data_IF_472372222893
#
_entry.id   IF_472372222893
#
_cell.length_a   1.000
_cell.length_b   1.000
_cell.length_c   1.000
_cell.angle_alpha   90.00
_cell.angle_beta   90.00
_cell.angle_gamma   90.00
#
_symmetry.space_group_name_H-M   'P 1'
#
loop_
_entity.id
_entity.type
_entity.pdbx_description
1 polymer ?
#
# COMPACT_ATOMS: atom_id res chain seq x y z
N UNK A 1 14.71 -35.91 -19.99
CA UNK A 1 14.70 -36.13 -18.51
C UNK A 1 15.49 -34.80 -17.94
N UNK A 2 14.90 -33.54 -17.88
CA UNK A 2 15.99 -32.66 -16.71
C UNK A 2 16.19 -33.31 -15.69
N UNK A 3 17.29 -33.25 -15.19
CA UNK A 3 17.93 -33.64 -14.13
C UNK A 3 17.61 -32.68 -13.41
N UNK A 4 16.98 -32.55 -11.94
CA UNK A 4 17.12 -31.19 -11.55
C UNK A 4 18.24 -31.40 -10.45
N UNK A 5 19.44 -30.93 -10.30
CA UNK A 5 20.35 -30.86 -9.36
C UNK A 5 19.83 -30.14 -8.43
N UNK A 6 19.89 -30.94 -7.02
CA UNK A 6 19.80 -30.10 -5.56
C UNK A 6 20.99 -29.46 -5.61
N UNK A 7 21.04 -28.54 -5.28
CA UNK A 7 21.81 -27.36 -5.11
C UNK A 7 21.75 -27.24 -3.31
N UNK A 8 21.01 -28.13 -2.80
CA UNK A 8 20.97 -27.71 -1.08
C UNK A 8 21.23 -29.46 -0.58
N UNK A 9 21.91 -29.25 0.05
CA UNK A 9 21.76 -30.73 1.50
C UNK A 9 20.67 -31.11 1.56
N UNK A 10 20.33 -32.12 1.89
CA UNK A 10 18.66 -32.54 2.25
C UNK A 10 18.77 -32.02 3.60
N UNK A 11 18.00 -30.92 3.90
CA UNK A 11 17.69 -30.61 5.16
C UNK A 11 17.79 -28.28 5.00
N UNK A 12 16.49 -28.16 4.93
CA UNK A 12 16.35 -26.87 4.68
C UNK A 12 17.39 -25.72 4.16
N UNK A 13 16.70 -25.46 2.94
CA UNK A 13 16.88 -23.92 2.46
C UNK A 13 16.14 -22.81 3.24
N UNK A 14 17.91 -21.59 3.53
CA UNK A 14 17.03 -20.58 4.15
C UNK A 14 16.52 -19.54 3.55
N UNK A 15 16.41 -19.72 2.29
CA UNK A 15 16.16 -19.11 0.69
C UNK A 15 14.36 -18.75 1.43
N UNK A 16 13.34 -19.52 2.04
CA UNK A 16 12.16 -19.45 2.38
C UNK A 16 11.92 -18.76 3.38
N UNK A 17 12.49 -18.80 4.40
CA UNK A 17 12.73 -17.76 5.58
C UNK A 17 13.27 -15.98 5.06
N UNK A 18 14.83 -16.24 4.60
CA UNK A 18 14.93 -14.85 3.67
C UNK A 18 13.57 -14.21 3.06
N UNK A 19 13.12 -15.31 2.29
CA UNK A 19 12.21 -14.13 1.30
C UNK A 19 10.97 -13.75 1.90
N UNK A 20 10.37 -14.49 2.95
CA UNK A 20 9.09 -14.51 4.01
C UNK A 20 9.67 -13.05 4.75
N UNK A 21 11.10 -12.87 5.13
CA UNK A 21 11.92 -11.62 6.18
C UNK A 21 11.16 -10.75 5.29
N UNK A 22 12.04 -10.68 4.06
CA UNK A 22 11.85 -9.34 2.59
C UNK A 22 10.65 -9.26 2.83
N UNK A 23 9.34 -9.94 2.40
CA UNK A 23 8.13 -9.95 1.77
C UNK A 23 7.27 -9.38 3.42
N UNK A 24 7.59 -9.36 4.51
CA UNK A 24 7.16 -8.52 5.76
C UNK A 24 8.15 -6.99 5.82
N UNK A 25 9.73 -6.90 5.70
CA UNK A 25 10.26 -5.93 5.50
C UNK A 25 9.81 -4.82 4.66
N UNK A 26 9.55 -5.44 3.41
CA UNK A 26 9.19 -4.13 2.23
C UNK A 26 7.56 -3.83 2.41
N UNK A 27 6.28 -5.01 3.23
CA UNK A 27 5.57 -3.99 3.46
C UNK A 27 5.19 -3.40 4.18
N UNK A 28 6.42 -3.51 5.31
CA UNK A 28 6.18 -2.68 7.08
C UNK A 28 6.48 -1.37 6.45
N UNK A 29 7.87 -1.07 5.61
CA UNK A 29 8.22 -0.06 5.00
C UNK A 29 7.00 0.70 4.12
N UNK A 30 6.87 0.24 3.26
CA UNK A 30 5.47 0.62 2.33
C UNK A 30 4.13 1.17 3.24
N UNK A 31 3.86 0.56 4.36
CA UNK A 31 2.99 0.58 5.50
C UNK A 31 3.20 2.18 5.90
N UNK A 32 5.09 2.06 6.36
CA UNK A 32 5.35 3.51 7.18
C UNK A 32 5.09 4.44 5.98
N UNK A 33 5.93 4.52 4.62
CA UNK A 33 5.61 5.12 3.85
C UNK A 33 4.25 5.74 3.34
N UNK A 34 3.47 5.02 3.73
CA UNK A 34 1.96 5.35 3.41
C UNK A 34 1.77 6.42 4.52
N UNK A 35 1.70 6.22 5.48
CA UNK A 35 1.43 6.88 7.15
C UNK A 35 1.87 8.31 6.09
N UNK A 36 3.31 8.24 6.04
CA UNK A 36 4.38 9.60 5.99
C UNK A 36 3.84 10.20 5.05
N UNK A 37 3.41 9.41 3.47
CA UNK A 37 2.72 10.04 2.46
C UNK A 37 1.81 10.73 2.61
N UNK A 38 0.22 9.80 3.54
CA UNK A 38 -0.99 10.31 3.76
C UNK A 38 -0.64 11.77 4.50
N UNK A 39 0.41 12.18 5.58
CA UNK A 39 0.61 12.84 6.76
C UNK A 39 0.97 14.80 5.67
N UNK A 40 2.13 14.16 4.76
CA UNK A 40 2.57 14.93 4.01
C UNK A 40 1.96 15.32 3.48
N UNK A 41 0.70 14.53 2.17
CA UNK A 41 0.27 15.27 1.08
C UNK A 41 -1.35 16.21 2.14
N UNK A 42 -1.55 15.29 2.76
CA UNK A 42 -3.04 16.56 3.92
C UNK A 42 -2.50 17.42 4.33
N UNK A 43 -1.23 17.98 4.94
CA UNK A 43 -0.63 19.40 5.17
C UNK A 43 -1.58 20.62 4.29
N UNK A 44 -2.36 20.16 2.81
CA UNK A 44 -2.68 21.30 2.46
C UNK A 44 -3.83 21.90 2.95
N UNK A 45 -4.47 20.50 3.58
CA UNK A 45 -5.40 20.91 4.66
C UNK A 45 -5.71 22.04 5.19
N UNK A 46 -4.09 22.15 6.07
CA UNK A 46 -4.05 22.74 6.68
C UNK A 46 -3.82 24.62 5.97
N UNK A 47 -2.85 24.52 5.10
CA UNK A 47 -2.75 25.39 4.25
C UNK A 47 -1.62 25.01 2.95
N UNK A 48 -1.91 25.16 1.43
CA UNK A 48 -1.01 25.19 1.11
C UNK A 48 0.25 25.57 0.73
N UNK A 49 0.77 26.95 1.56
CA UNK A 49 2.03 27.28 1.58
C UNK A 49 2.72 26.20 2.71
N UNK A 50 2.14 25.53 3.40
CA UNK A 50 2.76 23.92 4.30
C UNK A 50 3.25 23.09 3.85
N UNK A 51 2.21 23.01 2.88
CA UNK A 51 2.42 21.26 1.83
C UNK A 51 4.02 22.24 0.85
N UNK A 52 3.72 22.80 0.29
CA UNK A 52 4.92 23.57 -0.27
C UNK A 52 6.26 24.02 0.24
N UNK A 53 6.18 24.06 1.56
CA UNK A 53 7.24 24.19 2.12
C UNK A 53 8.26 22.91 2.64
N UNK A 54 7.15 22.26 3.00
CA UNK A 54 7.67 20.51 3.22
C UNK A 54 8.09 19.99 1.92
N UNK A 55 7.48 20.13 0.69
CA UNK A 55 7.82 19.93 -0.68
C UNK A 55 9.03 20.55 -1.27
N UNK A 56 9.22 21.73 -0.99
CA UNK A 56 10.16 22.39 -1.14
C UNK A 56 11.51 21.83 -0.24
N UNK A 57 11.34 21.39 0.97
CA UNK A 57 12.67 20.59 1.76
C UNK A 57 12.73 19.27 1.03
N UNK A 58 11.32 18.61 0.28
CA UNK A 58 11.70 17.33 -0.50
C UNK A 58 12.79 17.52 -1.24
N UNK A 59 12.64 18.63 -2.20
CA UNK A 59 13.51 19.39 -3.25
C UNK A 59 15.00 19.46 -2.94
N UNK A 60 14.77 20.61 -1.89
CA UNK A 60 16.02 21.23 -1.20
C UNK A 60 17.36 19.79 -1.21
N UNK A 61 16.35 18.75 -1.03
CA UNK A 61 17.61 17.44 -0.04
C UNK A 61 17.61 16.61 -1.60
N UNK A 62 17.18 16.78 -2.71
CA UNK A 62 16.71 15.58 -3.43
C UNK A 62 15.79 14.10 -3.44
N UNK A 63 14.82 14.49 -2.35
CA UNK A 63 14.07 13.20 -1.57
C UNK A 63 13.07 12.90 -2.12
N UNK A 64 12.59 13.92 -3.42
CA UNK A 64 11.96 13.26 -4.16
C UNK A 64 12.59 12.12 -5.07
N UNK A 65 13.81 12.90 -5.50
CA UNK A 65 14.05 12.42 -7.15
C UNK A 65 14.77 10.72 -6.69
N UNK A 66 15.12 11.09 -5.57
CA UNK A 66 16.25 9.53 -4.96
C UNK A 66 15.10 8.53 -4.43
N UNK A 67 14.15 9.04 -3.10
CA UNK A 67 13.02 8.36 -2.38
C UNK A 67 11.97 7.67 -3.49
N UNK A 68 11.79 8.95 -4.66
CA UNK A 68 10.87 8.64 -5.59
C UNK A 68 11.15 6.98 -6.05
N UNK A 69 12.23 7.01 -6.71
CA UNK A 69 12.49 5.36 -7.74
C UNK A 69 12.72 4.41 -6.41
N UNK A 70 13.09 4.84 -5.11
CA UNK A 70 13.52 4.09 -4.67
C UNK A 70 12.08 3.18 -3.72
N UNK A 71 11.14 3.83 -3.35
CA UNK A 71 9.87 3.23 -3.22
C UNK A 71 8.91 2.82 -4.17
N UNK A 72 9.10 3.27 -5.33
CA UNK A 72 8.69 2.39 -6.50
C UNK A 72 9.66 1.05 -7.16
N UNK A 73 10.48 0.95 -6.46
CA UNK A 73 11.29 -0.52 -6.84
C UNK A 73 11.01 -1.07 -5.37
N UNK A 74 11.16 -0.32 -4.39
CA UNK A 74 10.23 -1.31 -3.19
C UNK A 74 8.76 -1.85 -3.40
N UNK A 75 8.21 -0.97 -3.97
CA UNK A 75 6.93 -1.27 -4.51
C UNK A 75 6.50 -2.50 -5.49
N UNK A 76 7.66 -2.59 -6.49
CA UNK A 76 7.74 -3.43 -7.22
C UNK A 76 8.51 -5.13 -6.60
N UNK A 77 8.86 -5.00 -5.66
CA UNK A 77 9.94 -6.12 -4.73
C UNK A 77 8.81 -6.86 -3.99
N UNK A 78 8.42 -5.72 -3.31
CA UNK A 78 6.71 -5.90 -2.70
C UNK A 78 5.51 -7.02 -3.36
N UNK A 79 5.95 -6.62 -4.56
CA UNK A 79 4.27 -7.58 -5.52
C UNK A 79 5.05 -8.72 -5.79
N UNK A 80 5.84 -8.57 -6.08
CA UNK A 80 7.11 -10.05 -6.93
C UNK A 80 6.82 -10.78 -5.87
N UNK A 81 7.16 -10.33 -4.36
CA UNK A 81 7.23 -11.58 -3.31
C UNK A 81 5.75 -11.64 -2.73
N UNK A 82 4.76 -10.95 -2.61
CA UNK A 82 3.75 -10.81 -2.29
C UNK A 82 2.59 -12.05 -3.41
N UNK A 83 2.93 -12.04 -4.61
CA UNK A 83 2.25 -12.41 -5.79
C UNK A 83 2.82 -14.21 -5.47
N UNK A 84 3.62 -14.57 -5.19
CA UNK A 84 3.87 -15.33 -4.42
C UNK A 84 3.06 -16.59 -3.70
N UNK A 85 1.94 -15.54 -3.11
CA UNK A 85 1.06 -16.23 -2.26
C UNK A 85 -0.67 -15.99 -3.34
N UNK A 86 -0.77 -15.23 -4.05
CA UNK A 86 -1.72 -15.38 -4.83
C UNK A 86 -1.94 -16.40 -5.86
N UNK A 87 -3.42 -17.26 -5.98
CA UNK A 87 -3.41 -18.32 -7.03
C UNK A 87 -3.81 -17.15 -8.03
N UNK A 88 -3.13 -17.70 -9.20
CA UNK A 88 -3.52 -16.78 -10.92
C UNK A 88 -4.34 -17.30 -11.56
N UNK A 89 -4.20 -18.85 -11.21
CA UNK A 89 -5.00 -20.27 -11.80
C UNK A 89 -6.65 -20.25 -11.49
N UNK A 90 -7.67 -19.91 -12.36
CA UNK A 90 -8.86 -19.79 -12.23
C UNK A 90 -9.27 -20.95 -11.10
N UNK A 91 -8.90 -22.29 -11.07
CA UNK A 91 -9.19 -22.95 -10.32
C UNK A 91 -8.64 -22.78 -9.27
N UNK A 92 -7.65 -21.95 -8.59
CA UNK A 92 -6.77 -21.63 -7.34
C UNK A 92 -8.08 -20.98 -6.67
N UNK A 93 -8.23 -19.73 -7.57
CA UNK A 93 -9.52 -18.73 -7.66
C UNK A 93 -10.99 -18.63 -6.96
N UNK A 94 -11.19 -20.15 -7.77
CA UNK A 94 -12.45 -20.74 -7.68
C UNK A 94 -12.38 -20.92 -6.58
N UNK A 95 -11.53 -22.01 -5.78
CA UNK A 95 -11.41 -22.96 -4.57
C UNK A 95 -11.04 -21.68 -3.35
N UNK A 96 -10.39 -20.69 -3.94
CA UNK A 96 -10.07 -19.92 -2.22
C UNK A 96 -11.47 -19.27 -2.18
N UNK A 97 -12.23 -18.66 -3.15
CA UNK A 97 -13.43 -17.72 -3.37
C UNK A 97 -15.03 -18.62 -2.45
N UNK A 98 -14.54 -19.66 -2.90
CA UNK A 98 -15.70 -21.32 -2.38
C UNK A 98 -15.33 -21.28 -0.85
N UNK A 99 -14.00 -21.45 -0.50
CA UNK A 99 -13.84 -21.73 0.76
C UNK A 99 -13.82 -20.31 1.98
N UNK A 100 -13.70 -19.39 1.47
CA UNK A 100 -14.30 -17.98 1.82
C UNK A 100 -15.81 -17.69 2.27
N UNK A 101 -16.52 -18.36 1.05
CA UNK A 101 -18.18 -18.22 1.41
C UNK A 101 -18.20 -19.40 2.37
N UNK A 102 -17.79 -20.77 2.08
CA UNK A 102 -18.31 -21.34 3.75
C UNK A 102 -17.54 -21.41 4.87
N UNK A 103 -16.51 -20.73 5.53
CA UNK A 103 -16.03 -20.64 6.11
C UNK A 103 -16.75 -19.10 7.29
N UNK A 104 -17.12 -18.85 6.38
CA UNK A 104 -18.08 -16.85 6.74
C UNK A 104 -17.21 -16.30 7.54
N UNK A 105 -15.86 -16.41 7.70
CA UNK A 105 -14.12 -16.02 8.55
C UNK A 105 -13.85 -14.62 8.12
N UNK A 106 -14.13 -13.44 9.34
CA UNK A 106 -13.58 -12.02 8.72
C UNK A 106 -12.00 -11.84 7.91
N UNK A 107 -11.30 -12.46 8.79
CA UNK A 107 -9.99 -12.46 7.79
C UNK A 107 -9.49 -13.19 7.15
N UNK A 108 -10.40 -14.17 6.31
CA UNK A 108 -10.49 -15.04 5.48
C UNK A 108 -10.74 -14.00 4.02
N UNK A 109 -12.17 -13.18 4.45
CA UNK A 109 -12.38 -12.49 3.60
C UNK A 109 -11.40 -11.29 3.32
N UNK A 110 -11.11 -10.74 4.51
CA UNK A 110 -9.92 -9.56 4.58
C UNK A 110 -8.34 -10.35 3.60
N UNK A 111 -8.21 -11.19 3.62
CA UNK A 111 -7.04 -11.73 2.82
C UNK A 111 -7.78 -11.82 1.23
N UNK A 112 -8.73 -12.27 0.50
CA UNK A 112 -9.48 -11.51 -0.17
C UNK A 112 -9.51 -10.58 -1.26
N UNK A 113 -9.92 -9.59 -0.31
CA UNK A 113 -9.80 -8.14 -0.26
C UNK A 113 -8.32 -7.42 -0.47
N UNK A 114 -7.69 -8.00 0.64
CA UNK A 114 -5.82 -7.81 0.31
C UNK A 114 -5.20 -7.91 -1.27
N UNK A 115 -5.85 -9.09 -1.52
CA UNK A 115 -5.11 -9.52 -2.75
C UNK A 115 -6.11 -8.83 -4.19
N UNK A 116 -7.21 -8.45 -4.02
CA UNK A 116 -8.14 -7.82 -5.26
C UNK A 116 -7.60 -6.86 -5.03
N UNK A 117 -7.32 -5.55 -4.04
CA UNK A 117 -7.03 -4.24 -3.82
C UNK A 117 -5.70 -4.15 -4.32
N UNK A 118 -4.36 -5.15 -4.52
CA UNK A 118 -2.93 -5.52 -4.42
C UNK A 118 -3.30 -5.31 -5.82
N UNK A 119 -3.90 -6.04 -6.83
CA UNK A 119 -4.06 -6.21 -8.29
C UNK A 119 -4.68 -4.72 -8.81
N UNK A 120 -5.49 -3.57 -8.01
CA UNK A 120 -5.84 -2.48 -8.43
C UNK A 120 -4.67 -1.50 -8.28
N UNK A 121 -3.66 -1.50 -7.32
CA UNK A 121 -2.84 -0.50 -6.94
C UNK A 121 -1.69 -1.03 -7.71
N UNK A 122 -1.73 -2.08 -8.37
CA UNK A 122 -0.70 -2.75 -8.97
C UNK A 122 -0.31 -1.86 -10.11
N UNK A 123 -1.78 -1.20 -10.73
CA UNK A 123 -1.43 -0.52 -12.04
C UNK A 123 -1.93 1.06 -11.65
N UNK A 124 -3.25 1.56 -10.45
CA UNK A 124 -3.17 2.79 -10.62
C UNK A 124 -2.08 3.35 -9.47
N UNK A 125 -1.48 2.62 -8.60
CA UNK A 125 -0.10 2.92 -7.89
C UNK A 125 0.94 3.24 -8.95
N UNK A 126 1.19 2.25 -9.81
CA UNK A 126 2.31 2.62 -10.68
C UNK A 126 2.17 3.86 -11.73
N UNK A 127 1.00 4.06 -12.04
CA UNK A 127 0.54 5.42 -13.02
C UNK A 127 0.78 6.32 -12.20
N UNK A 128 0.41 6.63 -10.96
CA UNK A 128 0.31 7.71 -9.61
C UNK A 128 1.98 8.02 -9.67
N UNK A 129 2.50 7.24 -9.22
CA UNK A 129 3.91 7.15 -8.91
C UNK A 129 4.85 7.92 -10.69
N UNK A 130 4.49 7.06 -11.36
CA UNK A 130 5.26 7.81 -12.75
C UNK A 130 4.94 9.03 -12.85
N UNK A 131 3.28 9.40 -13.05
CA UNK A 131 2.64 10.77 -13.29
C UNK A 131 3.49 11.94 -12.20
N UNK A 132 3.56 11.51 -10.61
CA UNK A 132 4.39 11.96 -10.24
C UNK A 132 5.87 12.77 -9.75
N UNK A 133 6.35 11.37 -10.15
CA UNK A 133 7.94 11.40 -10.60
C UNK A 133 8.65 12.32 -12.01
N UNK A 134 7.77 12.05 -12.87
CA UNK A 134 8.03 12.80 -14.11
C UNK A 134 7.59 14.28 -14.07
N UNK A 135 6.59 14.98 -13.03
CA UNK A 135 6.36 16.48 -13.34
C UNK A 135 6.55 17.24 -11.48
N UNK A 136 7.96 16.79 -11.43
CA UNK A 136 9.38 17.03 -10.49
C UNK A 136 9.25 18.80 -10.23
N UNK A 137 9.18 19.50 -9.90
CA UNK A 137 9.29 19.35 -8.35
C UNK A 137 7.22 19.51 -7.83
N UNK A 138 7.40 19.08 -6.78
CA UNK A 138 5.87 18.62 -6.41
C UNK A 138 5.52 20.18 -5.86
N UNK A 139 4.14 20.94 -6.23
CA UNK A 139 3.57 21.89 -5.89
C UNK A 139 1.90 21.52 -5.20
N UNK A 140 1.57 22.36 -4.46
CA UNK A 140 -0.07 22.09 -4.44
C UNK A 140 -0.63 23.30 -5.77
N UNK A 141 -0.52 23.97 -6.09
CA UNK A 141 -0.96 24.42 -7.37
C UNK A 141 -1.00 23.21 -8.64
N UNK A 142 0.09 22.39 -8.68
CA UNK A 142 0.25 21.46 -9.69
C UNK A 142 -0.56 20.17 -9.65
N UNK A 143 -0.69 20.20 -8.34
CA UNK A 143 -1.42 18.66 -7.21
C UNK A 143 -3.27 19.03 -7.61
N UNK A 144 -3.06 20.46 -7.68
CA UNK A 144 -4.79 20.86 -7.56
C UNK A 144 -5.18 20.86 -8.88
N UNK A 145 -4.51 21.40 -9.67
CA UNK A 145 -4.58 21.40 -11.40
C UNK A 145 -5.12 20.22 -11.65
N UNK A 146 -4.12 18.67 -11.35
CA UNK A 146 -4.40 17.66 -11.61
C UNK A 146 -5.94 17.18 -11.15
N UNK A 147 -5.87 17.52 -9.81
CA UNK A 147 -6.81 17.16 -9.04
C UNK A 147 -8.59 17.68 -9.69
N UNK A 148 -8.33 18.60 -10.16
CA UNK A 148 -9.34 19.23 -11.13
C UNK A 148 -9.97 18.83 -12.53
N UNK A 149 -9.37 18.00 -12.51
CA UNK A 149 -9.66 17.11 -14.08
C UNK A 149 -10.51 16.15 -13.24
N UNK A 150 -11.77 15.80 -13.76
CA UNK A 150 -12.53 14.93 -13.46
C UNK A 150 -12.17 13.29 -13.25
N UNK A 151 -11.38 12.71 -14.51
CA UNK A 151 -10.80 11.66 -14.29
C UNK A 151 -9.92 11.33 -13.65
N UNK A 152 -8.91 12.18 -13.03
CA UNK A 152 -7.40 12.19 -12.39
C UNK A 152 -8.69 12.32 -10.54
N UNK A 153 -9.67 13.16 -10.47
CA UNK A 153 -10.60 12.84 -9.08
C UNK A 153 -11.15 11.58 -9.36
N UNK A 154 -11.52 10.51 -10.08
CA UNK A 154 -12.71 9.49 -9.91
C UNK A 154 -11.23 8.33 -9.96
N UNK A 155 -9.87 8.82 -10.36
CA UNK A 155 -8.76 8.19 -10.13
C UNK A 155 -8.24 7.91 -8.86
N UNK A 156 -7.93 9.03 -8.32
CA UNK A 156 -7.88 9.19 -6.41
C UNK A 156 -8.65 8.87 -5.80
N UNK A 157 -10.14 8.54 -6.17
CA UNK A 157 -11.26 8.00 -5.59
C UNK A 157 -11.39 6.71 -5.25
N UNK A 158 -10.56 6.13 -6.67
CA UNK A 158 -10.59 4.55 -6.62
C UNK A 158 -9.17 3.85 -5.57
N UNK A 159 -8.47 4.66 -6.27
CA UNK A 159 -6.78 4.34 -5.70
C UNK A 159 -7.01 4.56 -4.24
N UNK A 160 -7.56 5.66 -3.28
CA UNK A 160 -7.71 5.98 -1.39
C UNK A 160 -8.18 4.77 -1.07
N UNK A 161 -9.22 4.05 -1.10
CA UNK A 161 -9.71 3.26 -0.34
C UNK A 161 -9.01 1.88 -0.74
N UNK A 162 -8.85 1.87 -2.24
CA UNK A 162 -7.75 0.35 -2.04
C UNK A 162 -6.45 0.37 -1.50
N UNK A 163 -5.73 1.42 -1.43
CA UNK A 163 -4.58 1.34 -0.82
C UNK A 163 -4.53 1.47 1.00
N UNK A 164 -5.80 2.18 1.23
CA UNK A 164 -5.91 2.59 2.74
C UNK A 164 -6.65 0.85 3.45
N UNK A 165 -6.80 0.71 2.72
CA UNK A 165 -7.54 -1.15 3.24
C UNK A 165 -6.54 -1.85 3.22
N UNK A 166 -5.36 -2.17 2.02
CA UNK A 166 -4.66 -3.21 1.88
C UNK A 166 -3.47 -2.57 3.27
N UNK A 167 -3.20 -1.44 3.06
CA UNK A 167 -1.82 -1.17 4.25
C UNK A 167 -2.52 -1.37 5.32
N UNK A 168 -4.56 -1.19 6.25
CA UNK A 168 -4.78 -1.37 6.94
C UNK A 168 -5.09 -2.91 7.43
N UNK A 169 -5.08 -3.28 6.71
CA UNK A 169 -5.31 -5.08 6.78
C UNK A 169 -3.72 -5.86 6.44
N UNK A 170 -3.27 -5.07 6.10
CA UNK A 170 -1.95 -5.74 5.41
C UNK A 170 -1.07 -5.29 7.10
N UNK A 171 -1.17 -4.09 7.50
CA UNK A 171 -0.23 -4.09 9.34
C UNK A 171 -1.22 -4.63 10.01
N UNK A 172 -2.36 -5.03 10.07
CA UNK A 172 -3.11 -5.73 11.35
C UNK A 172 -2.53 -7.35 10.96
N UNK A 173 -1.98 -7.72 9.94
CA UNK A 173 -1.64 -9.04 9.94
C UNK A 173 -0.22 -9.41 9.64
N UNK A 174 0.70 -8.49 9.72
CA UNK A 174 2.06 -8.58 9.97
C UNK A 174 2.24 -8.46 11.46
N UNK A 175 1.42 -7.41 12.18
CA UNK A 175 1.03 -7.72 13.41
C UNK A 175 1.16 -9.10 14.23
N UNK A 176 0.11 -9.88 13.54
CA UNK A 176 -0.53 -10.73 14.24
C UNK A 176 0.44 -11.96 13.59
N UNK A 177 0.92 -11.89 12.33
CA UNK A 177 1.31 -12.89 11.96
C UNK A 177 2.96 -12.84 12.69
N UNK A 178 3.71 -11.64 13.45
CA UNK A 178 4.58 -12.09 13.50
C UNK A 178 4.83 -11.93 15.37
N UNK A 179 3.95 -11.98 15.98
CA UNK A 179 3.53 -12.24 17.17
C UNK A 179 3.65 -11.16 18.09
N UNK A 180 3.26 -9.80 17.31
CA UNK A 180 3.40 -8.35 18.46
C UNK A 180 1.98 -8.68 18.87
N UNK A 181 0.84 -9.04 18.09
CA UNK A 181 -0.36 -9.18 18.67
C UNK A 181 -0.78 -10.71 18.80
N UNK A 182 -1.09 -10.71 20.11
CA UNK A 182 -1.26 -12.13 20.88
C UNK A 182 -3.19 -12.22 20.70
N UNK A 183 -3.49 -13.46 20.83
CA UNK A 183 -4.92 -13.77 20.64
C UNK A 183 -5.98 -12.77 21.37
N UNK A 184 -5.43 -12.30 22.81
CA UNK A 184 -6.18 -11.76 24.18
C UNK A 184 -6.17 -10.54 23.49
N UNK A 185 -5.33 -9.71 22.83
CA UNK A 185 -5.26 -8.08 22.59
C UNK A 185 -5.93 -8.30 21.31
N UNK A 186 -5.78 -9.69 20.13
CA UNK A 186 -6.39 -9.15 18.89
C UNK A 186 -7.72 -8.26 18.53
N UNK A 187 -8.78 -8.53 19.40
CA UNK A 187 -9.98 -7.80 19.76
C UNK A 187 -9.34 -6.26 19.69
N UNK A 188 -9.06 -5.79 20.44
CA UNK A 188 -8.39 -4.58 20.73
C UNK A 188 -7.49 -3.70 19.52
N UNK A 189 -6.94 -4.71 19.21
CA UNK A 189 -5.68 -4.28 17.80
C UNK A 189 -6.68 -4.17 16.59
N UNK A 190 -7.56 -4.80 16.55
CA UNK A 190 -8.52 -5.26 15.15
C UNK A 190 -9.46 -3.44 15.48
N UNK A 191 -9.80 -3.05 16.30
CA UNK A 191 -10.65 -1.87 17.04
C UNK A 191 -9.46 -0.96 16.38
N UNK A 192 -8.70 -0.71 17.09
CA UNK A 192 -7.34 0.53 17.05
C UNK A 192 -7.26 0.62 15.06
N UNK A 193 -6.83 -0.90 14.74
CA UNK A 193 -6.61 -0.88 13.20
C UNK A 193 -8.31 -0.21 12.43
N UNK A 194 -9.32 -0.43 12.63
CA UNK A 194 -10.04 -0.03 12.22
C UNK A 194 -10.52 1.57 12.01
N UNK A 195 -10.31 2.00 13.47
CA UNK A 195 -10.12 3.42 13.91
C UNK A 195 -9.15 4.02 13.03
N UNK A 196 -8.07 3.33 12.82
CA UNK A 196 -6.77 3.85 12.15
C UNK A 196 -7.31 4.34 10.74
N UNK A 197 -7.35 3.09 10.28
CA UNK A 197 -8.11 3.12 8.89
C UNK A 197 -8.97 4.55 8.71
N UNK A 198 -10.30 4.53 9.64
CA UNK A 198 -11.19 5.33 9.07
C UNK A 198 -10.30 7.19 9.56
N UNK A 199 -9.47 6.84 10.39
CA UNK A 199 -9.01 8.71 10.13
C UNK A 199 -8.50 8.77 8.92
N UNK A 200 -7.48 7.83 8.29
CA UNK A 200 -6.99 8.04 7.42
C UNK A 200 -7.52 8.16 6.26
N UNK A 201 -8.93 7.15 5.52
CA UNK A 201 -9.91 7.36 4.66
C UNK A 201 -10.63 8.86 4.93
N UNK A 202 -11.09 9.44 6.04
CA UNK A 202 -11.29 10.75 6.49
C UNK A 202 -10.59 12.09 5.74
N UNK A 203 -9.14 11.77 6.55
CA UNK A 203 -8.29 12.87 6.13
C UNK A 203 -7.95 13.11 4.34
N UNK A 204 -7.91 11.50 4.08
CA UNK A 204 -7.54 11.40 2.24
C UNK A 204 -8.80 11.95 1.84
N UNK A 205 -9.95 11.43 1.86
CA UNK A 205 -11.25 12.33 1.52
C UNK A 205 -10.94 13.58 1.36
N UNK A 206 -11.28 14.34 2.66
CA UNK A 206 -10.83 15.54 2.65
C UNK A 206 -9.96 16.45 2.12
N UNK A 207 -8.48 16.22 1.73
CA UNK A 207 -7.48 16.19 1.62
C UNK A 207 -7.76 16.16 -0.39
N UNK A 208 -8.74 15.10 -0.38
CA UNK A 208 -8.98 15.46 -2.12
C UNK A 208 -9.63 16.13 -2.36
N UNK A 209 -10.84 16.35 -1.83
CA UNK A 209 -11.82 18.10 -1.78
C UNK A 209 -10.70 19.04 -2.06
N UNK A 210 -10.24 19.25 -1.15
CA UNK A 210 -9.24 20.71 -0.72
C UNK A 210 -8.31 20.67 -1.99
N UNK A 211 -7.60 19.89 -2.81
CA UNK A 211 -7.50 19.79 -4.09
C UNK A 211 -8.00 20.20 -5.13
N UNK A 212 -8.87 19.63 -5.18
CA UNK A 212 -10.16 19.98 -5.97
C UNK A 212 -10.76 21.43 -5.72
N UNK A 213 -10.86 21.75 -5.10
CA UNK A 213 -11.64 23.38 -4.45
C UNK A 213 -10.29 24.40 -4.03
N UNK A 214 -9.10 23.64 -4.50
CA UNK A 214 -8.05 25.02 -3.85
C UNK A 214 -7.83 25.94 -5.37
N UNK A 215 -8.23 27.26 -5.82
CA UNK A 215 -8.16 27.74 -7.02
C UNK A 215 -7.80 29.23 -5.85
#
# INVERSE_FOLDING_TARGET
MMKTFTTSVPGLSRTDAGLDWLQMLTGASLILFMWCHMLLVSSVVISPSVMNAIAGFFEATYMAQVGGPLIFLTFLVHFVLAARKIPFRAEGQAVIWQHAKMLKHRDTWLWVVQAGTAMIILILGAIHMWVVLNDLPITAAKSAARMQHFWWFVFYMILLPCVELHVSVGFYRIAVKWGFVKSDQRKGFKRFETTLFTIFMVIGVITLIRFVTLG
#
